data_IF_262670164096
#
_entry.id   IF_262670164096
#
_cell.length_a   1.000
_cell.length_b   1.000
_cell.length_c   1.000
_cell.angle_alpha   90.00
_cell.angle_beta   90.00
_cell.angle_gamma   90.00
#
_symmetry.space_group_name_H-M   'P 1'
#
loop_
_entity.id
_entity.type
_entity.pdbx_description
1 polymer ?
#
# COMPACT_ATOMS: atom_id res chain seq x y z
N UNK A 1 -44.11 -50.13 64.45
CA UNK A 1 -43.11 -49.58 64.24
C UNK A 1 -42.59 -48.71 63.46
N UNK A 2 -42.74 -47.62 64.07
CA UNK A 2 -42.98 -46.19 63.33
C UNK A 2 -41.28 -45.35 62.73
N UNK A 3 -41.15 -45.27 61.89
CA UNK A 3 -39.69 -44.19 61.66
C UNK A 3 -40.10 -42.95 61.73
N UNK A 4 -40.40 -42.00 62.34
CA UNK A 4 -39.99 -40.26 61.87
C UNK A 4 -38.15 -40.05 61.41
N UNK A 5 -38.47 -39.94 60.19
CA UNK A 5 -37.15 -38.90 59.46
C UNK A 5 -37.40 -37.69 59.58
N UNK A 6 -36.66 -37.30 60.15
CA UNK A 6 -36.63 -35.25 61.04
C UNK A 6 -36.02 -35.27 59.44
N UNK A 7 -36.41 -34.39 58.50
CA UNK A 7 -35.48 -33.59 57.16
C UNK A 7 -35.01 -32.10 57.69
N UNK A 8 -33.47 -31.95 58.01
CA UNK A 8 -32.72 -31.17 58.56
C UNK A 8 -32.80 -29.90 56.83
N UNK A 9 -33.22 -29.13 56.99
CA UNK A 9 -33.12 -28.19 55.50
C UNK A 9 -31.76 -27.28 56.42
N UNK A 10 -30.86 -27.33 55.12
CA UNK A 10 -29.53 -26.43 55.92
C UNK A 10 -29.76 -25.45 54.58
N UNK A 11 -30.16 -24.18 54.83
CA UNK A 11 -30.37 -22.75 54.07
C UNK A 11 -28.83 -22.79 53.27
N UNK A 12 -28.56 -23.39 52.64
CA UNK A 12 -26.89 -22.67 52.12
C UNK A 12 -27.27 -21.18 51.26
N UNK A 13 -26.65 -20.14 52.21
CA UNK A 13 -26.59 -18.93 51.91
C UNK A 13 -25.51 -18.55 50.83
N UNK A 14 -25.72 -18.22 49.39
CA UNK A 14 -25.70 -17.80 48.31
C UNK A 14 -24.78 -16.34 48.86
N UNK A 15 -23.55 -16.24 49.02
CA UNK A 15 -22.92 -14.56 49.09
C UNK A 15 -22.98 -14.50 47.49
N UNK A 16 -23.12 -13.71 46.39
CA UNK A 16 -22.57 -13.56 45.53
C UNK A 16 -21.97 -11.99 45.78
N UNK A 17 -20.53 -12.75 45.78
CA UNK A 17 -20.02 -11.16 45.29
C UNK A 17 -20.07 -10.34 44.25
N UNK A 18 -20.62 -10.02 43.63
CA UNK A 18 -20.37 -8.92 42.52
C UNK A 18 -18.56 -8.16 42.47
N UNK A 19 -17.80 -9.11 42.15
CA UNK A 19 -16.77 -8.15 41.55
C UNK A 19 -16.62 -7.62 40.11
N UNK A 20 -17.11 -5.60 41.15
CA UNK A 20 -17.41 -4.66 39.34
C UNK A 20 -16.17 -4.57 39.21
N UNK A 21 -15.74 -5.76 37.76
CA UNK A 21 -14.97 -5.81 37.10
C UNK A 21 -15.17 -4.07 36.44
N UNK A 22 -14.11 -3.38 37.19
CA UNK A 22 -14.50 -1.65 36.39
C UNK A 22 -13.16 -1.76 35.28
N UNK A 23 -14.37 -1.39 34.38
CA UNK A 23 -13.79 -1.29 32.91
C UNK A 23 -12.78 -0.15 32.29
N UNK A 24 -12.00 0.29 32.91
CA UNK A 24 -10.95 1.38 33.23
C UNK A 24 -9.84 1.32 32.14
N UNK A 25 -9.67 -0.30 31.85
CA UNK A 25 -8.73 0.17 30.92
C UNK A 25 -9.14 0.30 29.51
N UNK A 26 -10.23 0.06 29.03
CA UNK A 26 -10.29 0.39 27.78
C UNK A 26 -10.56 1.68 27.30
N UNK A 27 -10.57 2.69 27.59
CA UNK A 27 -10.74 3.59 27.56
C UNK A 27 -9.07 4.60 27.24
N UNK A 28 -8.51 4.23 27.96
CA UNK A 28 -7.03 4.33 28.24
C UNK A 28 -6.11 4.32 26.54
N UNK A 29 -6.16 3.07 26.56
CA UNK A 29 -5.53 2.04 25.25
C UNK A 29 -5.98 2.67 24.19
N UNK A 30 -7.48 2.57 23.50
CA UNK A 30 -8.33 3.91 22.42
C UNK A 30 -7.84 5.15 22.33
N UNK A 31 -7.66 5.97 22.91
CA UNK A 31 -7.11 7.44 23.58
C UNK A 31 -5.67 7.39 23.35
N UNK A 32 -4.71 6.08 23.52
CA UNK A 32 -3.40 6.16 22.94
C UNK A 32 -3.46 6.01 21.75
N UNK A 33 -3.93 4.91 21.35
CA UNK A 33 -4.10 4.47 19.78
C UNK A 33 -4.13 5.32 18.84
N UNK A 34 -5.48 6.47 19.15
CA UNK A 34 -6.14 7.28 18.39
C UNK A 34 -4.59 8.53 18.03
N UNK A 35 -4.32 8.82 19.83
CA UNK A 35 -2.70 9.62 19.31
C UNK A 35 -1.75 9.29 18.19
N UNK A 36 -1.02 7.66 18.34
CA UNK A 36 -0.69 7.60 17.74
C UNK A 36 -0.80 7.22 16.19
N UNK A 37 -1.85 6.60 15.87
CA UNK A 37 -2.36 6.96 14.21
C UNK A 37 -2.81 8.26 14.21
N UNK A 38 -3.21 9.25 14.83
CA UNK A 38 -2.85 10.29 14.20
C UNK A 38 -1.30 10.86 14.09
N UNK A 39 -0.57 11.08 15.16
CA UNK A 39 1.86 11.42 14.69
C UNK A 39 1.61 10.86 13.54
N UNK A 40 1.37 9.35 13.51
CA UNK A 40 1.69 8.13 12.59
C UNK A 40 1.38 8.72 11.08
N UNK A 41 -0.10 9.65 10.76
CA UNK A 41 -0.38 10.25 9.66
C UNK A 41 -0.04 11.27 9.41
N UNK A 42 0.30 11.73 10.29
CA UNK A 42 1.15 13.21 10.07
C UNK A 42 2.53 13.08 9.54
N UNK A 43 3.12 11.90 9.86
CA UNK A 43 4.37 11.25 9.15
C UNK A 43 4.28 10.59 7.65
N UNK A 44 2.78 9.80 7.66
CA UNK A 44 2.61 9.62 6.26
C UNK A 44 2.72 10.47 4.87
N UNK A 45 2.12 11.97 6.23
CA UNK A 45 1.63 13.06 4.69
C UNK A 45 3.10 14.02 4.48
N UNK A 46 4.26 14.07 5.54
CA UNK A 46 5.32 14.05 5.34
C UNK A 46 6.57 13.39 4.02
N UNK A 47 5.62 11.90 3.91
CA UNK A 47 6.58 11.41 2.98
C UNK A 47 5.47 11.49 1.76
N UNK A 48 4.62 12.08 1.85
CA UNK A 48 3.93 12.11 0.35
C UNK A 48 4.83 13.54 0.02
N UNK A 49 4.68 14.71 0.83
CA UNK A 49 5.23 16.16 0.88
C UNK A 49 6.42 15.62 0.23
N UNK A 50 7.82 15.06 0.29
CA UNK A 50 8.86 14.95 0.30
C UNK A 50 9.71 13.37 -0.76
N UNK A 51 8.23 12.60 -0.88
CA UNK A 51 9.02 11.79 -1.79
C UNK A 51 8.74 12.10 -3.34
N UNK A 52 9.11 13.14 -3.69
CA UNK A 52 9.39 13.96 -4.80
C UNK A 52 10.27 14.80 -5.86
N UNK A 53 11.04 14.80 -7.23
CA UNK A 53 12.16 14.21 -7.35
C UNK A 53 12.93 13.42 -7.26
N UNK A 54 13.07 12.35 -6.65
CA UNK A 54 13.84 11.58 -6.84
C UNK A 54 14.40 10.17 -7.61
N UNK A 55 15.47 9.61 -7.58
CA UNK A 55 16.20 8.61 -8.97
C UNK A 55 16.61 7.89 -7.93
N UNK A 56 16.29 6.42 -8.34
CA UNK A 56 16.76 5.27 -7.68
C UNK A 56 16.82 4.29 -8.92
N UNK A 57 17.71 3.22 -9.27
CA UNK A 57 17.24 2.26 -9.87
C UNK A 57 16.71 1.39 -9.33
N UNK A 58 15.81 1.06 -10.00
CA UNK A 58 14.45 -0.14 -10.18
C UNK A 58 14.95 -1.73 -10.72
N UNK A 59 14.76 -2.65 -9.76
CA UNK A 59 14.47 -3.72 -10.72
C UNK A 59 13.19 -4.30 -9.97
N UNK A 60 12.04 -4.61 -11.22
CA UNK A 60 10.49 -4.84 -10.86
C UNK A 60 10.65 -6.48 -11.82
N UNK A 61 9.98 -7.37 -11.10
CA UNK A 61 10.09 -8.65 -11.45
C UNK A 61 8.95 -9.32 -11.03
N UNK A 62 8.30 -10.11 -12.29
CA UNK A 62 6.62 -10.39 -12.09
C UNK A 62 6.74 -12.34 -12.55
N UNK A 63 6.18 -12.60 -11.68
CA UNK A 63 5.66 -14.15 -11.95
C UNK A 63 4.09 -14.39 -12.02
N UNK A 64 3.85 -14.98 -12.98
CA UNK A 64 2.19 -15.61 -13.33
C UNK A 64 2.38 -17.08 -13.09
N UNK A 65 1.04 -17.84 -12.17
CA UNK A 65 1.25 -18.48 -12.15
C UNK A 65 0.07 -19.28 -12.89
N UNK A 66 0.07 -20.83 -13.24
CA UNK A 66 -0.71 -21.42 -13.60
C UNK A 66 -2.34 -21.33 -12.76
N UNK A 67 -2.86 -22.60 -12.82
CA UNK A 67 -3.89 -23.24 -12.63
C UNK A 67 -3.44 -24.60 -11.27
N UNK A 68 -1.97 -24.97 -11.10
CA UNK A 68 -1.70 -25.90 -9.97
C UNK A 68 -0.71 -24.95 -8.81
N UNK A 69 -0.28 -23.51 -8.85
CA UNK A 69 0.76 -22.63 -8.35
C UNK A 69 1.88 -23.03 -8.58
N UNK A 70 2.28 -23.20 -9.91
CA UNK A 70 3.44 -23.37 -10.38
C UNK A 70 3.62 -21.78 -11.24
N UNK A 71 4.93 -21.79 -11.08
CA UNK A 71 5.13 -20.46 -12.20
C UNK A 71 5.12 -20.62 -13.44
N UNK A 72 4.31 -19.86 -14.35
CA UNK A 72 4.39 -20.37 -15.94
C UNK A 72 5.15 -19.48 -16.80
N UNK A 73 5.21 -18.10 -16.14
CA UNK A 73 5.77 -17.17 -17.01
C UNK A 73 6.29 -16.21 -15.49
N UNK A 74 7.70 -15.82 -16.09
CA UNK A 74 8.23 -14.60 -15.30
C UNK A 74 9.42 -14.03 -16.24
N UNK A 75 9.28 -12.84 -15.46
CA UNK A 75 10.35 -11.46 -16.38
C UNK A 75 11.12 -10.27 -15.32
N UNK A 76 11.92 -10.40 -15.70
CA UNK A 76 12.92 -9.18 -14.84
C UNK A 76 12.84 -7.65 -15.96
N UNK A 77 12.84 -6.75 -15.28
CA UNK A 77 12.73 -5.64 -15.74
C UNK A 77 13.70 -4.81 -14.99
N UNK A 78 14.51 -3.81 -15.40
CA UNK A 78 15.54 -3.19 -15.14
C UNK A 78 15.35 -1.55 -15.48
N UNK A 79 15.20 -0.93 -14.39
CA UNK A 79 14.88 0.87 -14.80
C UNK A 79 15.66 1.67 -14.13
N UNK A 80 15.87 2.69 -14.43
CA UNK A 80 16.13 3.81 -13.75
C UNK A 80 14.27 4.77 -13.79
N UNK A 81 14.94 4.36 -12.16
CA UNK A 81 12.90 4.96 -11.62
C UNK A 81 12.91 6.43 -10.79
N UNK A 82 12.41 7.50 -11.53
CA UNK A 82 12.24 8.85 -10.78
C UNK A 82 10.45 8.72 -10.59
N UNK A 83 10.90 9.49 -9.51
CA UNK A 83 9.27 10.29 -8.74
C UNK A 83 9.53 11.93 -9.37
N UNK A 84 8.54 12.17 -10.88
CA UNK A 84 8.65 12.78 -11.39
C UNK A 84 7.35 13.73 -11.35
N UNK A 85 7.99 15.09 -10.70
CA UNK A 85 6.48 16.49 -10.48
C UNK A 85 6.23 16.93 -11.49
N UNK A 86 4.60 16.68 -11.78
CA UNK A 86 3.87 17.27 -12.86
C UNK A 86 4.38 18.32 -13.32
N UNK A 87 4.35 18.90 -14.54
CA UNK A 87 4.74 20.34 -15.07
C UNK A 87 3.47 21.16 -14.79
N UNK A 88 2.32 20.43 -14.77
CA UNK A 88 0.55 21.07 -15.38
C UNK A 88 0.09 20.28 -13.94
N UNK A 89 0.33 19.84 -13.01
CA UNK A 89 -0.51 19.12 -12.03
C UNK A 89 -0.30 19.98 -10.40
N UNK A 90 -0.54 20.87 -9.89
CA UNK A 90 -0.25 21.41 -8.93
C UNK A 90 0.08 20.52 -7.83
N UNK A 91 1.72 19.84 -8.25
CA UNK A 91 2.09 19.05 -7.23
C UNK A 91 1.71 18.14 -7.33
N UNK A 92 1.59 17.73 -7.96
CA UNK A 92 1.02 16.15 -8.57
C UNK A 92 2.43 15.35 -8.78
N UNK A 93 2.67 14.12 -8.41
CA UNK A 93 3.82 13.41 -8.38
C UNK A 93 3.33 11.99 -9.68
N UNK A 94 4.28 11.38 -10.40
CA UNK A 94 4.05 10.58 -10.99
C UNK A 94 5.44 9.70 -11.05
N UNK A 95 5.17 8.15 -11.12
CA UNK A 95 6.42 7.07 -11.42
C UNK A 95 6.90 7.26 -12.68
N UNK A 96 8.04 7.49 -12.94
CA UNK A 96 8.23 7.49 -14.53
C UNK A 96 9.55 6.11 -14.19
N UNK A 97 9.42 5.21 -15.38
CA UNK A 97 10.48 4.23 -15.51
C UNK A 97 10.86 3.97 -16.67
N UNK A 98 12.40 4.22 -16.87
CA UNK A 98 12.90 4.46 -18.20
C UNK A 98 13.87 3.06 -17.95
N UNK A 99 13.73 2.17 -18.64
CA UNK A 99 13.75 1.04 -19.00
C UNK A 99 14.97 1.00 -19.61
N UNK A 100 16.24 0.19 -18.85
CA UNK A 100 17.35 -0.03 -19.49
C UNK A 100 17.56 -1.42 -19.48
N UNK A 101 17.07 -2.31 -19.24
CA UNK A 101 17.07 -3.76 -19.16
C UNK A 101 16.29 -4.57 -19.14
N UNK A 102 15.84 -5.86 -19.87
CA UNK A 102 14.45 -6.81 -20.15
C UNK A 102 15.40 -8.48 -20.30
N UNK A 103 14.89 -8.86 -19.55
CA UNK A 103 15.35 -10.74 -19.06
C UNK A 103 16.97 -10.49 -19.20
N UNK A 104 17.91 -9.23 -18.04
CA UNK A 104 18.76 -9.38 -18.75
C UNK A 104 19.49 -8.67 -20.04
N UNK A 105 18.91 -8.63 -21.34
CA UNK A 105 19.15 -7.67 -22.09
C UNK A 105 18.74 -6.43 -22.11
N UNK A 106 20.17 -5.64 -22.14
CA UNK A 106 20.43 -4.25 -22.04
C UNK A 106 19.78 -4.14 -23.61
N UNK A 107 18.90 -2.54 -23.29
CA UNK A 107 18.17 -1.75 -24.03
C UNK A 107 19.23 -0.43 -24.66
N UNK A 108 19.11 -0.52 -25.64
CA UNK A 108 20.18 0.77 -26.86
C UNK A 108 19.37 2.01 -27.10
N UNK A 109 20.38 3.28 -26.78
CA UNK A 109 20.11 4.54 -26.61
C UNK A 109 18.74 4.44 -25.70
N UNK A 110 18.67 4.44 -24.35
CA UNK A 110 17.65 4.38 -23.36
C UNK A 110 17.61 5.84 -22.79
N UNK A 111 19.15 6.50 -22.73
CA UNK A 111 19.05 8.04 -22.45
C UNK A 111 18.69 9.30 -23.17
N UNK A 112 18.90 8.60 -24.86
CA UNK A 112 18.69 9.45 -25.94
C UNK A 112 16.82 9.61 -25.84
N UNK A 113 16.63 8.40 -25.69
CA UNK A 113 14.70 7.98 -25.14
C UNK A 113 14.37 8.68 -24.52
N UNK A 114 14.70 8.66 -23.26
CA UNK A 114 14.04 9.17 -21.90
C UNK A 114 14.53 11.16 -22.25
N UNK A 115 15.48 11.10 -22.73
CA UNK A 115 15.40 12.55 -22.98
C UNK A 115 14.53 13.31 -23.67
N UNK A 116 14.37 12.66 -25.06
CA UNK A 116 13.43 12.74 -26.20
C UNK A 116 11.65 13.12 -25.71
N UNK A 117 11.57 12.40 -24.51
CA UNK A 117 10.54 11.84 -23.79
C UNK A 117 10.57 12.77 -22.48
N UNK A 118 11.32 13.46 -22.16
CA UNK A 118 10.61 14.78 -21.33
C UNK A 118 10.81 15.61 -22.00
N UNK A 119 11.51 16.28 -22.74
CA UNK A 119 11.17 17.40 -23.84
C UNK A 119 10.16 17.10 -25.02
N UNK A 120 9.21 16.10 -24.84
CA UNK A 120 8.19 15.81 -25.86
C UNK A 120 6.88 16.44 -24.61
N UNK A 121 6.82 15.00 -23.31
CA UNK A 121 6.13 15.13 -22.29
C UNK A 121 5.64 17.33 -21.63
N UNK A 122 6.56 17.68 -21.51
CA UNK A 122 6.38 19.24 -20.97
C UNK A 122 5.67 19.97 -22.01
N UNK A 123 5.12 19.48 -22.88
CA UNK A 123 4.49 19.91 -24.33
C UNK A 123 2.99 19.65 -23.71
N UNK A 124 2.96 18.76 -23.11
CA UNK A 124 1.29 18.37 -23.00
C UNK A 124 0.78 19.39 -22.81
N UNK A 125 -0.94 19.73 -23.17
CA UNK A 125 -1.56 20.26 -22.85
C UNK A 125 -2.10 20.33 -21.65
N UNK A 126 -2.33 19.19 -20.68
CA UNK A 126 -3.00 19.10 -19.14
C UNK A 126 -2.15 18.03 -18.49
N UNK A 127 -2.40 17.93 -17.63
CA UNK A 127 -1.93 17.18 -16.51
C UNK A 127 -2.34 15.78 -16.80
N UNK A 128 -3.49 15.64 -17.13
CA UNK A 128 -4.00 13.82 -17.24
C UNK A 128 -3.08 14.17 -18.53
N UNK A 129 -2.95 14.13 -19.70
CA UNK A 129 -2.13 13.76 -20.71
C UNK A 129 -0.85 13.34 -20.75
N UNK A 130 0.47 14.24 -19.78
CA UNK A 130 1.21 14.11 -18.82
C UNK A 130 1.17 12.77 -18.23
N UNK A 131 0.10 12.83 -17.64
CA UNK A 131 0.22 11.31 -16.61
C UNK A 131 0.12 10.05 -17.70
N UNK A 132 -1.06 10.40 -18.63
CA UNK A 132 -1.04 9.00 -19.41
C UNK A 132 0.34 8.55 -20.16
N UNK A 133 1.41 9.35 -20.64
CA UNK A 133 2.46 9.66 -21.22
C UNK A 133 3.58 8.93 -20.35
N UNK A 134 3.26 9.29 -19.16
CA UNK A 134 4.29 8.38 -18.87
C UNK A 134 3.48 7.40 -18.54
N UNK A 135 2.70 6.87 -17.78
CA UNK A 135 2.37 6.10 -17.57
C UNK A 135 2.40 4.40 -18.88
N UNK A 136 2.03 4.92 -19.85
CA UNK A 136 2.62 4.23 -21.35
C UNK A 136 4.21 4.06 -21.32
N UNK A 137 4.86 5.16 -21.40
CA UNK A 137 6.46 4.84 -21.27
C UNK A 137 6.53 4.09 -19.95
N UNK A 138 6.50 4.39 -19.02
CA UNK A 138 6.68 3.41 -17.95
C UNK A 138 6.32 1.61 -17.40
N UNK A 139 5.53 1.64 -18.84
CA UNK A 139 4.69 0.07 -18.99
C UNK A 139 5.05 -0.55 -19.79
N UNK A 140 5.39 0.19 -20.90
CA UNK A 140 6.45 -0.81 -22.60
C UNK A 140 6.39 -2.13 -22.45
N UNK A 141 7.20 -2.20 -21.48
CA UNK A 141 7.37 -3.83 -21.23
C UNK A 141 6.70 -4.46 -19.55
N UNK A 142 5.81 -4.28 -19.26
CA UNK A 142 5.08 -4.97 -18.49
C UNK A 142 3.90 -6.11 -19.04
N UNK A 143 3.88 -6.07 -20.18
CA UNK A 143 2.73 -6.85 -21.03
C UNK A 143 1.30 -6.59 -20.44
N UNK A 144 0.49 -7.28 -19.75
CA UNK A 144 -0.94 -7.11 -19.19
C UNK A 144 -0.51 -6.88 -18.26
N UNK A 145 0.35 -6.37 -17.03
CA UNK A 145 0.77 -6.34 -15.94
C UNK A 145 1.23 -4.80 -15.82
N UNK A 146 0.73 -4.11 -15.72
CA UNK A 146 0.92 -2.35 -15.59
C UNK A 146 0.50 -1.80 -14.37
N UNK A 147 0.99 -2.06 -13.49
CA UNK A 147 1.01 -1.72 -11.99
C UNK A 147 2.24 -0.64 -11.84
N UNK A 148 1.49 0.78 -11.71
CA UNK A 148 2.18 2.43 -11.06
C UNK A 148 1.68 2.87 -9.95
N UNK A 149 2.08 3.49 -9.16
CA UNK A 149 1.85 4.20 -8.44
C UNK A 149 2.11 3.76 -6.67
N UNK A 150 2.34 2.53 -6.74
CA UNK A 150 2.66 1.76 -5.64
C UNK A 150 3.15 2.66 -4.39
N UNK A 151 4.26 3.11 -5.43
CA UNK A 151 5.18 4.28 -3.83
C UNK A 151 4.54 5.45 -3.79
N UNK A 152 3.46 6.06 -4.15
CA UNK A 152 3.01 6.72 -3.75
C UNK A 152 1.39 6.97 -3.19
N UNK A 153 1.39 5.31 -2.72
CA UNK A 153 0.64 5.16 -1.58
C UNK A 153 0.57 4.76 -0.26
N UNK A 154 1.98 5.31 0.05
CA UNK A 154 1.87 5.03 1.43
C UNK A 154 0.83 4.85 2.55
N UNK A 155 0.09 4.18 3.34
CA UNK A 155 -0.33 3.93 4.70
C UNK A 155 -1.78 4.05 3.94
N UNK A 156 -2.32 3.89 3.13
CA UNK A 156 -3.65 4.72 2.60
C UNK A 156 -4.98 4.69 3.96
N UNK A 157 -4.85 3.87 4.55
CA UNK A 157 -5.79 3.92 5.76
C UNK A 157 -5.44 4.92 6.46
N UNK A 158 -4.40 5.49 6.84
CA UNK A 158 -3.97 7.19 7.65
C UNK A 158 -4.18 7.78 6.40
N UNK A 159 -4.31 8.02 5.61
CA UNK A 159 -5.14 9.43 4.89
C UNK A 159 -5.93 10.03 5.68
N UNK A 160 -5.77 11.34 5.00
CA UNK A 160 -7.50 12.14 6.17
C UNK A 160 -8.47 12.19 5.99
N UNK A 161 -8.79 11.90 4.44
CA UNK A 161 -10.58 11.47 3.59
C UNK A 161 -10.40 10.18 4.20
N UNK A 162 -9.86 9.30 4.31
CA UNK A 162 -9.93 7.63 4.34
C UNK A 162 -10.02 7.22 5.71
N UNK A 163 -9.17 7.89 6.47
CA UNK A 163 -8.61 7.49 7.94
C UNK A 163 -10.22 7.04 8.81
N UNK A 164 -11.49 8.13 8.67
CA UNK A 164 -12.37 7.83 9.50
C UNK A 164 -13.11 6.51 9.28
N UNK A 165 -13.39 6.10 7.96
CA UNK A 165 -13.63 4.86 7.36
C UNK A 165 -12.48 3.28 8.15
N UNK A 166 -11.86 3.52 9.00
CA UNK A 166 -11.06 2.20 9.21
C UNK A 166 -10.90 2.65 10.70
N UNK A 167 -10.84 1.11 11.62
CA UNK A 167 -10.25 1.31 13.03
C UNK A 167 -9.38 0.52 13.05
N UNK A 168 -8.44 1.11 14.55
CA UNK A 168 -6.96 0.55 14.21
C UNK A 168 -6.97 0.02 15.66
N UNK A 169 -5.42 -0.92 15.99
CA UNK A 169 -5.78 -1.86 17.09
C UNK A 169 -4.09 -2.04 17.40
N UNK A 170 -3.77 -1.26 18.28
CA UNK A 170 -2.61 -1.69 18.69
C UNK A 170 -1.71 -3.30 18.85
N UNK A 171 -0.97 -4.00 18.31
CA UNK A 171 -0.79 -5.11 18.46
C UNK A 171 0.16 -5.57 19.08
N UNK A 172 1.29 -4.70 20.03
CA UNK A 172 2.21 -4.57 20.89
C UNK A 172 3.32 -4.16 19.53
N UNK A 173 4.88 -4.93 20.18
CA UNK A 173 5.97 -4.55 19.42
C UNK A 173 6.68 -5.56 18.72
N UNK A 174 7.39 -5.11 17.43
CA UNK A 174 8.22 -5.97 16.93
C UNK A 174 9.61 -5.43 16.87
N UNK A 175 11.03 -6.44 15.97
CA UNK A 175 12.09 -5.51 15.64
C UNK A 175 11.71 -5.41 13.87
N UNK A 176 12.06 -4.79 13.44
CA UNK A 176 12.22 -5.03 11.83
C UNK A 176 13.99 -4.50 11.55
N UNK A 177 14.56 -5.29 10.79
CA UNK A 177 15.94 -4.57 10.49
C UNK A 177 16.63 -3.96 11.88
N UNK A 178 16.31 -4.80 12.93
CA UNK A 178 17.20 -3.99 14.10
C UNK A 178 16.68 -2.34 14.83
N UNK A 179 15.16 -2.02 13.69
CA UNK A 179 13.84 -1.17 14.89
C UNK A 179 13.27 -1.31 15.16
N UNK A 180 13.13 -1.13 16.51
CA UNK A 180 11.59 -1.66 17.33
C UNK A 180 10.88 -0.79 16.56
N UNK A 181 9.85 -1.54 16.28
CA UNK A 181 8.27 -0.61 15.58
C UNK A 181 7.36 -1.18 17.09
N UNK A 182 5.95 -0.09 17.17
CA UNK A 182 4.95 -0.33 17.61
C UNK A 182 3.97 -1.19 16.03
N UNK A 183 3.46 -2.18 16.33
CA UNK A 183 2.34 -2.77 15.52
C UNK A 183 1.23 -2.40 15.66
N UNK A 184 0.55 -1.71 14.45
CA UNK A 184 -1.04 -1.24 14.62
C UNK A 184 -1.54 -2.26 13.50
N UNK A 185 -3.08 -2.97 13.75
CA UNK A 185 -3.36 -3.32 12.67
C UNK A 185 -4.83 -2.35 12.62
N UNK A 186 -4.96 -2.49 10.71
CA UNK A 186 -6.06 -1.49 10.81
C UNK A 186 -7.17 -2.39 9.88
N UNK A 187 -8.49 -2.04 10.12
CA UNK A 187 -9.36 -2.81 9.43
C UNK A 187 -10.62 -1.79 9.05
N UNK A 188 -10.79 -2.25 7.64
CA UNK A 188 -12.11 -0.97 7.01
C UNK A 188 -13.68 -1.39 7.00
N UNK A 189 -14.15 -0.58 8.37
CA UNK A 189 -15.38 -0.90 8.66
C UNK A 189 -16.31 -0.31 7.93
N UNK A 190 -16.16 0.93 7.52
CA UNK A 190 -16.98 2.03 6.42
C UNK A 190 -16.67 1.67 4.99
N UNK A 191 -18.18 2.08 3.97
CA UNK A 191 -18.41 2.31 2.78
C UNK A 191 -17.39 3.52 2.69
N UNK A 192 -16.51 3.52 1.21
CA UNK A 192 -15.79 4.74 1.08
C UNK A 192 -15.98 4.84 -0.58
N UNK A 193 -16.25 5.70 -0.84
CA UNK A 193 -16.15 5.74 -2.41
C UNK A 193 -14.95 6.11 -3.08
N UNK A 194 -13.80 6.65 -2.19
CA UNK A 194 -12.60 6.83 -3.06
C UNK A 194 -11.58 5.79 -2.72
N UNK A 195 -12.03 4.47 -2.41
CA UNK A 195 -11.55 3.26 -1.80
C UNK A 195 -12.43 2.58 -3.04
N UNK A 196 -12.61 3.18 -4.47
CA UNK A 196 -13.25 2.36 -5.25
C UNK A 196 -12.45 1.71 -5.92
N UNK A 197 -12.69 0.25 -6.24
CA UNK A 197 -11.74 -0.79 -6.92
C UNK A 197 -11.42 0.03 -8.80
N UNK A 198 -12.36 0.99 -8.85
CA UNK A 198 -12.46 1.34 -9.96
C UNK A 198 -11.36 2.58 -10.86
N UNK A 199 -10.18 2.75 -11.16
CA UNK A 199 -9.35 3.36 -11.18
C UNK A 199 -9.56 4.18 -12.20
N UNK A 200 -10.38 5.03 -11.91
CA UNK A 200 -10.50 6.49 -12.87
C UNK A 200 -9.79 7.43 -11.75
N UNK A 201 -9.31 7.60 -10.86
CA UNK A 201 -8.64 8.42 -10.16
C UNK A 201 -7.29 8.27 -9.74
N UNK A 202 -6.23 9.31 -9.27
CA UNK A 202 -4.90 9.84 -9.27
C UNK A 202 -4.50 8.12 -8.63
N UNK A 203 -5.28 6.88 -8.30
CA UNK A 203 -5.18 5.61 -7.37
C UNK A 203 -5.56 4.71 -8.18
N UNK A 204 -4.68 4.37 -9.04
CA UNK A 204 -4.66 3.58 -9.95
C UNK A 204 -4.46 1.81 -9.23
N UNK A 205 -5.27 1.57 -8.19
CA UNK A 205 -5.44 0.16 -8.50
C UNK A 205 -6.82 -0.71 -9.07
N UNK A 206 -6.55 -0.79 -10.08
CA UNK A 206 -7.36 -1.56 -11.05
C UNK A 206 -6.85 -2.95 -10.42
N UNK A 207 -8.57 -3.39 -9.71
CA UNK A 207 -8.75 -4.71 -9.41
C UNK A 207 -9.62 -5.41 -10.38
N UNK A 208 -9.41 -5.69 -11.28
CA UNK A 208 -9.66 -6.93 -12.38
C UNK A 208 -10.58 -7.74 -11.10
N UNK A 209 -11.54 -7.71 -10.78
CA UNK A 209 -12.40 -9.38 -10.42
C UNK A 209 -12.97 -9.50 -11.14
N UNK A 210 -12.40 -10.63 -12.58
CA UNK A 210 -13.28 -11.01 -13.53
C UNK A 210 -14.47 -11.46 -12.94
N UNK A 211 -15.96 -10.48 -13.47
CA UNK A 211 -17.09 -10.58 -13.37
C UNK A 211 -17.54 -10.42 -12.00
N UNK A 212 -18.10 -9.03 -12.56
CA UNK A 212 -19.23 -8.63 -11.52
C UNK A 212 -18.65 -7.92 -10.10
N UNK A 213 -18.45 -6.78 -9.80
CA UNK A 213 -17.74 -5.86 -8.76
C UNK A 213 -18.78 -5.35 -7.59
N UNK A 214 -19.86 -5.58 -7.84
CA UNK A 214 -20.98 -4.80 -6.52
C UNK A 214 -21.47 -5.89 -5.99
N UNK A 215 -21.11 -7.30 -5.47
CA UNK A 215 -21.92 -8.06 -5.03
C UNK A 215 -20.79 -8.49 -3.99
N UNK A 216 -19.60 -8.24 -4.04
CA UNK A 216 -18.60 -8.38 -3.17
C UNK A 216 -18.23 -8.14 -1.88
N UNK A 217 -18.59 -6.74 -2.13
CA UNK A 217 -18.69 -5.85 -0.36
C UNK A 217 -16.77 -5.92 -0.34
N UNK A 218 -16.05 -5.05 -1.29
CA UNK A 218 -14.88 -5.54 -1.20
C UNK A 218 -13.99 -4.13 0.13
N UNK A 219 -13.22 -4.70 0.85
CA UNK A 219 -12.53 -3.99 1.52
C UNK A 219 -11.03 -4.19 1.89
N UNK A 220 -10.11 -3.01 2.66
CA UNK A 220 -9.19 -2.99 3.43
C UNK A 220 -8.99 -3.24 4.43
N UNK A 221 -7.73 -4.41 4.88
CA UNK A 221 -7.40 -4.48 6.35
C UNK A 221 -5.45 -4.94 6.20
N UNK A 222 -5.16 -4.66 7.38
CA UNK A 222 -3.97 -4.82 6.83
C UNK A 222 -3.20 -4.53 8.69
N UNK A 223 -1.78 -4.13 8.40
CA UNK A 223 -0.98 -3.85 9.45
C UNK A 223 -0.09 -2.31 9.34
N UNK A 224 0.51 -2.18 9.91
CA UNK A 224 1.84 -0.73 9.80
C UNK A 224 2.76 -1.23 11.43
N UNK A 225 4.07 -1.26 10.76
CA UNK A 225 4.84 -1.24 11.60
C UNK A 225 5.81 0.29 11.99
N UNK A 226 5.45 1.10 12.55
CA UNK A 226 5.84 2.50 13.24
C UNK A 226 7.09 2.37 14.05
N UNK A 227 7.99 2.85 13.84
CA UNK A 227 9.15 2.94 14.51
C UNK A 227 8.65 3.74 15.57
N UNK A 228 9.42 3.58 16.96
CA UNK A 228 8.80 3.42 18.46
C UNK A 228 9.36 4.62 18.63
N UNK A 229 10.63 5.46 18.06
CA UNK A 229 10.91 6.68 18.09
C UNK A 229 10.57 7.80 17.19
N UNK A 230 10.49 7.43 15.85
CA UNK A 230 10.22 8.55 14.53
C UNK A 230 8.51 8.48 14.27
N UNK A 231 8.25 7.26 14.60
CA UNK A 231 6.55 7.05 13.78
C UNK A 231 6.67 7.15 12.43
N UNK A 232 7.95 6.88 11.74
CA UNK A 232 8.17 6.37 10.62
C UNK A 232 7.26 5.20 10.24
N UNK A 233 6.50 4.65 9.08
CA UNK A 233 6.59 3.56 8.68
C UNK A 233 7.69 2.98 8.50
N UNK A 234 8.00 1.94 8.49
CA UNK A 234 8.81 0.74 8.02
C UNK A 234 8.49 -0.02 7.53
N UNK A 235 7.06 -0.81 7.80
CA UNK A 235 5.98 -1.51 6.67
C UNK A 235 4.98 -1.24 6.72
N UNK A 236 4.17 -1.88 6.19
CA UNK A 236 3.41 -2.04 5.61
C UNK A 236 2.68 -3.48 5.00
N UNK A 237 1.57 -3.75 5.14
CA UNK A 237 0.70 -4.86 4.81
C UNK A 237 -0.18 -4.81 4.84
N UNK A 238 -1.06 -4.87 3.20
CA UNK A 238 -1.93 -4.42 2.63
C UNK A 238 -2.87 -5.67 2.19
N UNK A 239 -4.51 -6.18 2.59
CA UNK A 239 -4.97 -6.76 2.45
C UNK A 239 -6.12 -6.49 1.71
N UNK A 240 -6.70 -6.65 0.30
CA UNK A 240 -7.35 -6.33 -0.21
C UNK A 240 -8.22 -7.88 0.13
N UNK A 241 -9.21 -7.38 0.64
CA UNK A 241 -10.42 -8.69 0.57
C UNK A 241 -11.85 -8.60 0.18
N UNK A 242 -12.73 -9.54 -0.57
CA UNK A 242 -14.14 -9.75 -0.16
C UNK A 242 -14.53 -10.32 0.42
N UNK A 243 -15.81 -10.75 0.63
CA UNK A 243 -16.99 -11.46 0.98
C UNK A 243 -18.05 -12.18 -0.31
N UNK A 244 -17.81 -13.23 -0.98
CA UNK A 244 -18.76 -13.36 -1.90
C UNK A 244 -19.94 -13.85 -1.11
N UNK A 245 -21.00 -13.84 -2.11
CA UNK A 245 -22.22 -14.21 -1.34
C UNK A 245 -22.19 -15.80 -0.82
N UNK A 246 -23.09 -15.94 0.19
CA UNK A 246 -22.91 -17.19 0.89
C UNK A 246 -21.54 -17.79 1.36
N UNK A 247 -20.52 -17.03 1.21
CA UNK A 247 -19.41 -17.34 2.10
C UNK A 247 -19.41 -16.99 3.26
N UNK A 248 -19.02 -17.32 4.60
CA UNK A 248 -19.13 -17.03 6.25
C UNK A 248 -17.47 -16.20 6.01
N UNK A 249 -16.31 -16.17 5.27
CA UNK A 249 -15.39 -15.89 5.84
C UNK A 249 -15.21 -14.75 4.42
N UNK A 250 -14.61 -13.76 4.50
CA UNK A 250 -13.53 -12.51 3.05
C UNK A 250 -12.49 -13.31 3.04
N UNK A 251 -11.85 -13.19 1.89
CA UNK A 251 -10.58 -13.91 1.10
C UNK A 251 -9.96 -12.79 0.96
N UNK A 252 -8.92 -12.86 0.81
CA UNK A 252 -7.96 -11.82 0.05
C UNK A 252 -7.91 -12.24 -1.38
N UNK A 253 -8.07 -11.20 -2.03
CA UNK A 253 -8.19 -11.21 -3.46
C UNK A 253 -6.87 -10.18 -4.08
N UNK A 254 -5.82 -9.33 -3.28
CA UNK A 254 -4.70 -8.91 -3.56
C UNK A 254 -4.01 -8.69 -2.15
N UNK A 255 -2.73 -8.66 -1.88
CA UNK A 255 -1.78 -8.58 -1.08
C UNK A 255 -0.53 -7.39 -1.34
N UNK A 256 -0.35 -6.68 -0.35
CA UNK A 256 0.50 -5.31 -1.06
C UNK A 256 1.58 -5.27 0.38
N UNK A 257 2.71 -5.65 0.00
CA UNK A 257 3.57 -5.36 1.59
C UNK A 257 5.10 -3.71 0.82
N UNK A 258 5.10 -3.14 1.52
CA UNK A 258 5.85 -2.15 2.18
C UNK A 258 7.08 -2.56 2.76
N UNK A 259 8.18 -2.08 2.00
CA UNK A 259 9.43 -2.01 3.15
C UNK A 259 10.07 -0.29 3.10
N UNK A 260 10.24 0.13 4.08
CA UNK A 260 10.74 1.13 3.51
C UNK A 260 12.13 1.87 4.31
N UNK A 261 13.19 2.38 4.19
CA UNK A 261 14.27 2.97 4.90
C UNK A 261 14.98 3.95 4.65
N UNK A 262 15.47 4.55 6.02
CA UNK A 262 16.19 6.05 5.22
C UNK A 262 16.79 5.98 4.40
N UNK A 263 16.77 7.31 3.96
CA UNK A 263 17.80 7.56 2.65
C UNK A 263 19.00 8.70 3.30
N UNK A 264 19.72 8.85 2.98
CA UNK A 264 21.30 9.65 3.05
C UNK A 264 20.62 11.47 3.36
N UNK A 265 20.09 11.39 2.94
CA UNK A 265 19.55 12.98 2.87
C UNK A 265 18.40 13.03 3.89
N UNK A 266 17.83 12.05 4.56
CA UNK A 266 16.60 11.98 6.18
C UNK A 266 15.26 11.94 5.68
N UNK A 267 15.07 11.20 4.13
CA UNK A 267 13.85 11.00 3.88
C UNK A 267 13.83 9.61 3.48
N UNK A 268 12.56 9.15 4.21
CA UNK A 268 12.03 7.66 4.33
C UNK A 268 12.02 7.50 2.50
N UNK A 269 12.24 6.13 2.16
CA UNK A 269 12.62 6.13 1.01
C UNK A 269 11.71 4.46 0.83
N UNK A 270 11.01 3.47 -0.09
CA UNK A 270 10.57 2.31 -0.44
C UNK A 270 12.05 1.44 -0.61
N UNK A 271 12.18 0.21 0.10
CA UNK A 271 13.30 -0.69 -0.39
C UNK A 271 12.65 -1.61 -1.29
N UNK A 272 11.64 -1.78 -0.71
CA UNK A 272 10.99 -2.80 -1.58
C UNK A 272 9.61 -2.62 -1.55
N UNK A 273 8.62 -3.52 -2.59
CA UNK A 273 7.21 -3.32 -2.91
C UNK A 273 6.72 -4.75 -3.47
N UNK A 274 6.09 -5.30 -2.70
CA UNK A 274 5.71 -6.85 -3.18
C UNK A 274 4.09 -6.59 -3.52
N UNK A 275 3.52 -6.68 -4.48
CA UNK A 275 2.08 -6.89 -5.15
C UNK A 275 1.69 -8.36 -5.35
N UNK A 276 0.81 -8.94 -4.66
CA UNK A 276 0.30 -10.49 -4.91
C UNK A 276 -1.22 -10.32 -5.23
N UNK A 277 -1.78 -10.91 -6.36
CA UNK A 277 -3.32 -10.91 -6.80
C UNK A 277 -3.48 -12.45 -6.70
N UNK A 278 -4.85 -12.59 -6.59
CA UNK A 278 -5.28 -14.08 -6.19
C UNK A 278 -6.63 -13.75 -6.84
N UNK A 279 -7.25 -15.07 -7.78
CA UNK A 279 -8.17 -15.88 -8.33
C UNK A 279 -8.92 -16.44 -7.43
N UNK A 280 -10.08 -15.92 -7.37
CA UNK A 280 -11.26 -16.18 -6.57
C UNK A 280 -12.16 -17.76 -7.52
N UNK A 281 -12.14 -18.70 -7.28
CA UNK A 281 -12.63 -19.65 -7.95
C UNK A 281 -14.11 -19.73 -6.93
N UNK A 282 -15.51 -18.96 -7.20
CA UNK A 282 -16.47 -18.84 -6.78
C UNK A 282 -17.06 -20.53 -6.38
N UNK A 283 -16.94 -21.61 -7.51
CA UNK A 283 -17.70 -22.54 -7.62
C UNK A 283 -17.32 -23.70 -6.58
N UNK A 284 -15.70 -23.61 -6.94
CA UNK A 284 -14.69 -24.61 -6.13
C UNK A 284 -14.70 -24.12 -4.27
N UNK A 285 -14.69 -23.01 -4.41
CA UNK A 285 -14.30 -21.87 -2.78
C UNK A 285 -12.56 -22.44 -2.97
N UNK A 286 -12.15 -21.94 -4.04
CA UNK A 286 -10.60 -21.98 -4.15
C UNK A 286 -10.08 -20.87 -4.13
N UNK A 287 -8.72 -20.12 -3.25
CA UNK A 287 -8.20 -19.08 -3.74
C UNK A 287 -6.90 -19.43 -4.45
N UNK A 288 -6.39 -19.01 -5.15
CA UNK A 288 -5.10 -19.60 -5.63
C UNK A 288 -3.83 -17.85 -6.39
N UNK A 289 -2.70 -17.84 -5.88
CA UNK A 289 -1.89 -17.08 -6.31
C UNK A 289 -2.14 -16.75 -8.11
N UNK A 290 -2.40 -15.68 -8.43
CA UNK A 290 -2.52 -15.66 -9.88
C UNK A 290 -1.10 -14.63 -10.30
N UNK A 291 -0.68 -13.74 -9.39
CA UNK A 291 0.28 -13.11 -10.31
C UNK A 291 1.20 -12.20 -8.75
N UNK A 292 2.23 -12.68 -8.95
CA UNK A 292 3.23 -11.67 -7.88
C UNK A 292 4.34 -10.98 -8.51
N UNK A 293 4.05 -9.15 -7.99
CA UNK A 293 4.98 -8.62 -8.76
C UNK A 293 6.12 -7.73 -7.29
N UNK A 294 7.55 -7.85 -7.37
CA UNK A 294 8.17 -6.96 -6.89
C UNK A 294 9.32 -6.10 -7.38
N UNK A 295 9.05 -5.09 -6.42
CA UNK A 295 10.22 -3.85 -6.83
C UNK A 295 10.94 -4.57 -6.00
N UNK A 296 12.19 -3.81 -6.25
CA UNK A 296 13.68 -3.44 -5.70
C UNK A 296 13.94 -2.16 -6.19
N UNK A 297 14.15 -1.50 -5.01
CA UNK A 297 14.48 -0.19 -5.23
C UNK A 297 16.18 0.17 -4.69
N UNK A 298 17.56 0.88 -4.91
CA UNK A 298 18.33 1.13 -4.68
C UNK A 298 18.04 2.45 -4.01
N UNK A 299 19.42 2.74 -3.78
CA UNK A 299 19.77 4.17 -3.42
C UNK A 299 19.41 4.93 -4.14
N UNK A 300 18.14 5.91 -2.78
CA UNK A 300 17.89 7.16 -3.99
C UNK A 300 18.25 8.09 -3.93
N UNK A 301 18.30 8.67 -4.66
CA UNK A 301 19.56 9.87 -5.13
C UNK A 301 18.46 11.45 -5.86
N UNK A 302 18.81 12.79 -4.79
CA UNK A 302 18.49 14.05 -5.58
C UNK A 302 18.92 13.93 -7.07
N UNK A 303 17.76 14.34 -8.12
CA UNK A 303 18.70 14.18 -9.54
C UNK A 303 19.51 16.07 -9.13
N UNK A 304 20.77 16.03 -9.68
CA UNK A 304 22.02 17.51 -10.27
C UNK A 304 21.03 17.95 -11.22
N UNK A 305 19.99 18.54 -11.19
CA UNK A 305 19.30 19.79 -11.68
C UNK A 305 19.82 20.70 -11.90
N UNK A 306 20.84 21.54 -12.33
CA UNK A 306 20.63 23.20 -12.42
C UNK A 306 19.88 22.91 -13.68
N UNK A 307 18.85 23.76 -13.04
CA UNK A 307 17.74 24.36 -13.87
C UNK A 307 18.27 25.78 -14.44
N UNK A 308 19.42 25.52 -15.35
CA UNK A 308 20.05 26.95 -16.32
C UNK A 308 18.48 27.87 -16.58
N UNK A 309 17.60 28.75 -16.39
CA UNK A 309 17.36 29.31 -16.84
C UNK A 309 17.59 30.19 -17.68
N UNK A 310 17.03 29.77 -19.16
CA UNK A 310 17.93 30.71 -20.36
C UNK A 310 16.91 31.73 -19.80
N UNK A 311 17.41 33.05 -19.60
CA UNK A 311 16.72 34.09 -20.18
C UNK A 311 16.43 34.71 -21.49
N UNK A 312 14.57 34.66 -21.71
CA UNK A 312 13.96 34.65 -22.71
C UNK A 312 14.88 36.29 -23.19
N UNK A 313 15.86 36.60 -23.72
CA UNK A 313 15.84 38.18 -24.02
C UNK A 313 14.84 38.40 -25.06
N UNK A 314 13.90 39.59 -24.61
CA UNK A 314 13.33 39.56 -25.45
C UNK A 314 13.84 40.91 -26.41
N UNK A 315 13.94 40.58 -27.73
CA UNK A 315 14.77 41.29 -28.63
C UNK A 315 13.34 42.75 -28.80
N UNK A 316 13.23 43.83 -28.50
CA UNK A 316 12.72 44.82 -29.33
C UNK A 316 12.82 45.39 -30.60
#
# INVERSE_FOLDING_TARGET
MKYSRTCKIILLTCITVFTEVTVIGQSNDAVLTDDLVSKAAVRSQVYLETFKNLLSQETKSFEIYDKKGEVKKQRKIESTFLVYQLTKGDGQVAEFRNVVAVDGKKLGNTDDRAKDFFENIVRSETSQKELDRIRDESSRYDEDFAINGLTLFQAIALNHDLRPSFTFTVKGTETISGIKTIVIAFEQTGSNRSITVNGTGANNYDIEIAGETSEFNPRIRGKLWLDEETLNIRREVRERTIQPVGWVRSVVVAEDIFEYGDSDFGILTPMKIIHIQYVVKLKDRAVRKDTKVEFIYGKFTKPDVEVKSSEVKSDN
#
